data_IF_309367684545
#
_entry.id   IF_309367684545
#
_cell.length_a   1.000
_cell.length_b   1.000
_cell.length_c   1.000
_cell.angle_alpha   90.00
_cell.angle_beta   90.00
_cell.angle_gamma   90.00
#
_symmetry.space_group_name_H-M   'P 1'
#
loop_
_entity.id
_entity.type
_entity.pdbx_description
1 polymer ?
#
# COMPACT_ATOMS: atom_id res chain seq x y z
N UNK A 1 6.18 0.96 -19.25
CA UNK A 1 6.18 1.03 -17.95
C UNK A 1 5.38 2.03 -17.31
N UNK A 2 4.25 1.64 -16.18
CA UNK A 2 3.48 2.33 -15.68
C UNK A 2 4.21 3.87 -14.99
N UNK A 3 3.57 4.66 -16.28
CA UNK A 3 3.95 6.13 -16.05
C UNK A 3 4.10 6.72 -14.92
N UNK A 4 5.07 7.27 -14.22
CA UNK A 4 5.26 8.00 -13.03
C UNK A 4 4.22 9.15 -12.97
N UNK A 5 3.16 9.79 -12.36
CA UNK A 5 2.63 10.85 -12.72
C UNK A 5 2.79 11.87 -11.80
N UNK A 6 3.11 12.96 -12.59
CA UNK A 6 4.16 14.68 -12.63
C UNK A 6 3.19 15.14 -10.88
N UNK A 7 3.93 16.08 -10.03
CA UNK A 7 3.59 16.23 -8.99
C UNK A 7 2.45 16.98 -9.82
N UNK A 8 2.20 17.83 -10.33
CA UNK A 8 1.45 18.86 -10.97
C UNK A 8 0.02 18.06 -11.13
N UNK A 9 -0.32 16.83 -11.34
CA UNK A 9 -1.07 15.58 -11.46
C UNK A 9 -1.83 15.15 -10.53
N UNK A 10 -1.30 15.83 -8.75
CA UNK A 10 -1.93 15.08 -7.50
C UNK A 10 -3.01 15.21 -7.59
N UNK A 11 -4.37 16.99 -7.77
CA UNK A 11 -5.42 16.84 -7.47
C UNK A 11 -6.36 15.77 -8.60
N UNK A 12 -6.13 14.95 -9.27
CA UNK A 12 -6.20 14.07 -10.41
C UNK A 12 -6.48 12.99 -9.83
N UNK A 13 -5.67 12.94 -8.64
CA UNK A 13 -5.38 11.37 -7.98
C UNK A 13 -5.78 11.57 -6.31
N UNK A 14 -7.40 11.85 -5.86
CA UNK A 14 -7.25 12.40 -4.71
C UNK A 14 -7.61 11.44 -3.83
N UNK A 15 -7.91 9.75 -4.33
CA UNK A 15 -7.88 8.64 -2.82
C UNK A 15 -6.46 8.66 -2.64
N UNK A 16 -5.68 8.31 -4.03
CA UNK A 16 -4.35 7.47 -3.60
C UNK A 16 -3.38 8.67 -2.83
N UNK A 17 -3.37 10.28 -3.17
CA UNK A 17 -2.36 11.61 -2.71
C UNK A 17 -3.13 11.64 -0.93
N UNK A 18 -4.63 10.75 -0.63
CA UNK A 18 -5.11 11.27 0.67
C UNK A 18 -4.37 9.93 1.40
N UNK A 19 -4.22 9.07 0.93
CA UNK A 19 -3.59 7.87 1.88
C UNK A 19 -2.15 8.23 2.13
N UNK A 20 -1.54 8.69 0.94
CA UNK A 20 -0.28 8.65 0.88
C UNK A 20 0.28 9.89 1.95
N UNK A 21 -0.53 11.08 1.50
CA UNK A 21 -0.35 12.21 3.16
C UNK A 21 -0.78 11.54 4.69
N UNK A 22 -1.91 10.49 4.57
CA UNK A 22 -1.91 10.42 5.54
C UNK A 22 -0.60 9.32 6.34
N UNK A 23 -0.29 8.70 5.86
CA UNK A 23 0.73 7.37 5.99
C UNK A 23 1.96 8.59 5.97
N UNK A 24 1.79 9.84 5.61
CA UNK A 24 3.04 10.07 5.95
C UNK A 24 2.86 10.92 7.37
N UNK A 25 1.73 11.51 7.33
CA UNK A 25 1.19 12.42 8.77
C UNK A 25 1.23 11.19 9.97
N UNK A 26 0.69 10.08 9.68
CA UNK A 26 0.73 8.90 10.87
C UNK A 26 1.99 8.45 11.58
N UNK A 27 2.84 8.26 10.16
CA UNK A 27 4.54 7.92 10.23
C UNK A 27 5.26 9.22 11.46
N UNK A 28 5.19 10.53 10.99
CA UNK A 28 5.99 11.52 11.20
C UNK A 28 5.04 11.73 12.36
N UNK A 29 4.27 11.43 12.65
CA UNK A 29 3.71 11.60 14.26
C UNK A 29 4.41 10.44 15.18
N UNK A 30 4.59 9.65 14.63
CA UNK A 30 5.20 8.23 15.44
C UNK A 30 6.82 8.62 15.78
N UNK A 31 7.34 9.18 14.71
CA UNK A 31 8.78 9.58 14.65
C UNK A 31 8.88 10.58 15.78
N UNK A 32 8.12 11.92 15.99
CA UNK A 32 7.85 12.65 17.08
C UNK A 32 7.83 12.40 18.15
N UNK A 33 7.31 10.60 18.38
CA UNK A 33 7.00 10.83 19.94
C UNK A 33 5.55 10.47 20.25
N UNK A 34 4.93 10.62 19.47
CA UNK A 34 3.20 10.46 19.16
C UNK A 34 2.91 8.92 19.68
N UNK A 35 2.30 8.87 20.76
CA UNK A 35 1.98 7.38 21.08
C UNK A 35 0.99 7.17 19.44
N UNK A 36 1.03 6.40 18.22
CA UNK A 36 -0.10 5.68 17.18
C UNK A 36 0.04 4.20 17.60
N UNK A 37 0.10 3.45 18.65
CA UNK A 37 0.01 1.90 18.90
C UNK A 37 -0.97 1.83 18.83
N UNK A 38 -2.34 2.30 18.72
CA UNK A 38 -3.49 2.37 18.55
C UNK A 38 -4.28 1.64 17.30
N UNK A 39 -3.01 2.04 16.43
CA UNK A 39 -3.21 1.91 15.13
C UNK A 39 -2.70 0.63 14.51
N UNK A 40 -1.48 -0.34 14.94
CA UNK A 40 -0.83 -1.04 15.16
C UNK A 40 -1.26 -2.56 14.95
N UNK A 41 -1.46 -3.27 13.84
CA UNK A 41 -1.87 -4.61 14.12
C UNK A 41 -1.03 -5.10 15.36
N UNK A 42 -2.11 -5.91 16.14
CA UNK A 42 -1.72 -6.53 17.32
C UNK A 42 -2.80 -7.70 17.88
N UNK A 43 -2.41 -8.44 18.91
CA UNK A 43 -3.46 -8.88 19.61
C UNK A 43 -5.03 -8.98 19.76
N UNK A 44 -5.07 -7.21 19.82
CA UNK A 44 -6.70 -6.65 20.24
C UNK A 44 -7.37 -6.91 18.81
N UNK A 45 -6.96 -6.98 17.90
CA UNK A 45 -7.75 -7.31 16.86
C UNK A 45 -8.80 -8.49 17.48
N UNK A 46 -8.59 -9.64 17.70
CA UNK A 46 -9.15 -10.66 18.34
C UNK A 46 -10.22 -10.13 19.71
N UNK A 47 -9.88 -9.52 20.34
CA UNK A 47 -10.84 -8.39 20.93
C UNK A 47 -11.58 -7.39 20.81
N UNK A 48 -11.64 -7.86 18.96
CA UNK A 48 -12.75 -6.97 18.21
C UNK A 48 -12.48 -5.18 17.60
N UNK A 49 -10.89 -4.96 18.18
CA UNK A 49 -10.17 -4.00 17.11
C UNK A 49 -10.22 -3.74 16.02
N UNK A 50 -11.25 -4.22 15.53
CA UNK A 50 -11.21 -4.34 13.77
C UNK A 50 -10.85 -3.49 12.82
N UNK A 51 -10.57 -1.98 13.34
CA UNK A 51 -10.15 -1.20 12.55
C UNK A 51 -8.39 -0.72 12.66
N UNK A 52 -8.17 -1.76 13.37
CA UNK A 52 -6.53 -2.07 13.14
C UNK A 52 -6.10 -2.59 11.76
N UNK A 53 -6.74 -3.65 11.06
CA UNK A 53 -6.75 -4.43 9.58
C UNK A 53 -6.93 -3.30 8.61
N UNK A 54 -7.02 -1.73 9.35
CA UNK A 54 -7.18 -0.82 8.30
C UNK A 54 -6.52 0.13 8.64
N UNK A 55 -6.24 0.89 10.01
CA UNK A 55 -4.82 1.70 10.13
C UNK A 55 -3.41 1.10 10.25
N UNK A 56 -3.33 -0.18 10.31
CA UNK A 56 -2.44 -0.60 10.44
C UNK A 56 -1.21 -0.39 9.19
N UNK A 57 -2.02 0.35 8.27
CA UNK A 57 -1.01 0.38 6.93
C UNK A 57 -0.58 1.60 6.68
N UNK A 58 -0.92 2.45 7.50
CA UNK A 58 -0.61 3.78 7.70
C UNK A 58 0.49 4.21 8.56
N UNK A 59 1.29 4.20 9.63
CA UNK A 59 2.60 3.40 10.34
C UNK A 59 3.77 2.77 9.49
N UNK A 60 4.79 3.64 9.52
CA UNK A 60 5.86 2.81 8.84
C UNK A 60 7.00 3.20 9.80
N UNK A 61 7.87 2.17 9.94
CA UNK A 61 8.94 1.98 10.68
C UNK A 61 10.66 2.74 10.26
N UNK A 62 10.73 3.15 9.13
CA UNK A 62 12.46 4.10 8.87
C UNK A 62 11.39 4.47 7.65
N UNK A 63 12.17 5.33 6.70
CA UNK A 63 12.40 6.17 5.95
C UNK A 63 12.49 5.34 4.78
N UNK A 64 13.18 4.73 4.57
CA UNK A 64 13.34 3.70 3.09
C UNK A 64 11.85 2.97 3.06
N UNK A 65 11.37 2.21 4.33
CA UNK A 65 10.22 1.55 4.22
C UNK A 65 9.12 2.62 3.73
N UNK A 66 9.17 3.60 4.51
CA UNK A 66 8.29 5.03 4.11
C UNK A 66 8.18 4.85 2.43
N UNK A 67 9.26 5.61 2.04
CA UNK A 67 9.50 6.18 0.57
C UNK A 67 9.51 4.84 -0.42
N UNK A 68 9.76 3.76 -0.24
CA UNK A 68 9.55 2.17 -0.91
C UNK A 68 7.55 2.43 -1.24
N UNK A 69 7.27 2.04 -0.60
CA UNK A 69 5.41 2.03 0.20
C UNK A 69 4.71 3.34 -0.73
N UNK A 70 4.99 4.37 -0.30
CA UNK A 70 4.71 5.81 -1.34
C UNK A 70 4.87 5.53 -2.74
N UNK A 71 5.97 5.82 -3.10
CA UNK A 71 6.09 4.87 -4.75
C UNK A 71 5.34 4.37 -5.10
N UNK A 72 5.22 2.94 -4.23
CA UNK A 72 4.45 2.11 -5.23
C UNK A 72 3.28 2.25 -5.46
N UNK A 73 2.32 2.96 -4.22
CA UNK A 73 1.09 3.09 -3.98
C UNK A 73 0.91 4.66 -4.97
N UNK A 74 2.18 5.11 -5.24
CA UNK A 74 1.81 6.34 -6.48
C UNK A 74 1.81 5.39 -7.67
N UNK A 75 2.79 4.64 -7.79
CA UNK A 75 2.50 4.15 -9.22
C UNK A 75 1.72 3.47 -9.54
N UNK A 76 1.18 2.23 -8.54
CA UNK A 76 0.47 1.12 -9.31
C UNK A 76 -1.06 1.85 -9.00
N UNK A 77 -1.43 2.40 -7.96
CA UNK A 77 -2.74 3.31 -7.03
C UNK A 77 -2.87 4.29 -7.98
N UNK A 78 -2.03 5.53 -8.64
CA UNK A 78 -2.80 5.97 -9.94
C UNK A 78 -3.37 5.68 -11.22
N UNK A 79 -2.88 4.40 -11.35
CA UNK A 79 -3.06 3.68 -12.58
C UNK A 79 -4.29 2.97 -12.31
N UNK A 80 -4.91 2.79 -11.62
CA UNK A 80 -5.71 2.66 -10.63
C UNK A 80 -7.13 3.44 -10.60
N UNK A 81 -6.57 4.54 -10.15
CA UNK A 81 -7.68 5.53 -9.92
C UNK A 81 -7.78 6.46 -11.47
N UNK A 82 -7.07 6.39 -12.09
CA UNK A 82 -7.45 6.67 -13.34
C UNK A 82 -8.27 6.49 -14.24
N UNK A 83 -8.20 5.20 -13.85
CA UNK A 83 -9.07 4.42 -14.62
C UNK A 83 -10.59 4.00 -14.16
N UNK A 84 -10.60 3.96 -12.69
CA UNK A 84 -11.66 3.38 -12.26
C UNK A 84 -12.37 4.73 -11.14
N UNK A 85 -11.65 5.54 -10.91
CA UNK A 85 -12.10 7.04 -10.52
C UNK A 85 -11.72 6.35 -9.17
N UNK A 86 -11.90 7.72 -7.73
CA UNK A 86 -11.35 7.52 -6.96
C UNK A 86 -12.46 6.89 -5.92
N UNK A 87 -13.79 6.65 -6.03
CA UNK A 87 -14.10 5.70 -4.79
C UNK A 87 -13.90 4.03 -5.36
N UNK A 88 -14.25 3.63 -6.22
CA UNK A 88 -13.83 2.56 -6.41
C UNK A 88 -12.35 1.93 -5.93
N UNK A 89 -11.01 3.27 -6.27
CA UNK A 89 -9.89 2.96 -6.22
C UNK A 89 -9.71 3.05 -4.60
N UNK A 90 -10.79 4.03 -3.18
CA UNK A 90 -10.88 4.05 -1.91
C UNK A 90 -11.14 2.65 -1.49
N UNK A 91 -12.15 1.92 -2.09
CA UNK A 91 -12.43 0.93 -1.84
C UNK A 91 -11.97 -0.25 -2.27
N UNK A 92 -11.35 -0.53 -2.93
CA UNK A 92 -9.65 -1.55 -3.71
C UNK A 92 -9.46 -1.49 -2.79
N UNK A 93 -8.43 -0.33 -2.19
CA UNK A 93 -7.01 -0.11 -1.05
C UNK A 93 -8.32 -0.56 0.23
N UNK A 94 -9.31 -0.14 0.53
CA UNK A 94 -9.73 -0.85 1.98
C UNK A 94 -9.66 -2.24 1.86
N UNK A 95 -9.78 -3.11 0.58
CA UNK A 95 -10.65 -4.17 0.48
C UNK A 95 -8.76 -5.25 0.70
N UNK A 96 -8.25 -4.64 0.26
CA UNK A 96 -6.32 -5.10 0.20
C UNK A 96 -5.85 -5.05 1.90
N UNK A 97 -5.75 -3.84 2.26
CA UNK A 97 -5.82 -3.19 3.66
C UNK A 97 -6.26 -4.27 4.31
N UNK A 98 -7.52 -3.90 4.75
CA UNK A 98 -8.08 -5.60 5.50
C UNK A 98 -8.06 -7.14 5.27
N UNK A 99 -7.16 -7.01 3.67
CA UNK A 99 -7.04 -8.64 3.38
C UNK A 99 -5.83 -8.82 3.87
N UNK A 100 -4.83 -7.53 3.36
CA UNK A 100 -3.55 -8.19 3.64
C UNK A 100 -3.07 -8.28 5.38
N UNK A 101 -3.63 -7.01 6.19
CA UNK A 101 -3.58 -6.82 7.32
C UNK A 101 -4.11 -8.46 8.06
N UNK A 102 -5.14 -9.00 7.85
CA UNK A 102 -6.10 -10.44 8.45
C UNK A 102 -5.17 -11.10 8.03
N UNK A 103 -4.39 -11.58 6.82
CA UNK A 103 -3.51 -12.52 6.61
C UNK A 103 -2.30 -12.56 7.04
N UNK A 104 -1.61 -11.51 7.49
CA UNK A 104 -0.14 -11.19 8.36
C UNK A 104 -0.57 -11.43 9.58
N UNK A 105 -1.80 -10.94 10.23
CA UNK A 105 -1.86 -11.12 11.61
C UNK A 105 -1.95 -12.39 11.83
N UNK A 106 -3.06 -13.38 11.01
CA UNK A 106 -2.67 -14.79 11.17
C UNK A 106 -1.89 -15.72 10.96
N UNK A 107 -0.80 -15.51 10.61
CA UNK A 107 0.74 -15.46 9.37
C UNK A 107 1.96 -15.25 10.61
N UNK A 108 1.87 -14.39 10.93
CA UNK A 108 3.10 -13.35 11.20
C UNK A 108 3.38 -12.79 12.26
N UNK A 109 1.55 -12.29 13.40
CA UNK A 109 1.23 -12.42 14.48
C UNK A 109 1.13 -10.54 14.10
N UNK A 110 1.40 -9.89 13.23
CA UNK A 110 1.34 -8.54 12.76
C UNK A 110 2.46 -7.75 12.47
N UNK A 111 2.00 -6.32 11.49
CA UNK A 111 2.95 -5.88 11.27
C UNK A 111 2.13 -3.82 11.00
N UNK A 112 3.45 -3.28 10.43
CA UNK A 112 2.93 -2.09 10.39
C UNK A 112 3.26 -2.03 8.65
N UNK A 113 2.25 -1.14 7.94
CA UNK A 113 3.01 -0.44 6.35
C UNK A 113 2.01 -0.80 5.28
N UNK A 114 2.30 -0.13 3.96
CA UNK A 114 1.20 -0.17 2.59
C UNK A 114 1.24 -1.47 1.56
N UNK A 115 2.60 -2.25 1.89
CA UNK A 115 3.10 -3.34 1.91
C UNK A 115 1.96 -4.18 1.16
N UNK A 116 0.86 -4.73 1.92
CA UNK A 116 -0.04 -5.64 1.78
C UNK A 116 -0.86 -5.02 0.53
N UNK A 117 -1.08 -3.39 0.49
CA UNK A 117 -2.23 -3.19 -0.23
C UNK A 117 -1.09 -3.03 -1.49
N UNK A 118 -0.02 -2.68 -1.41
CA UNK A 118 1.02 -2.60 -3.04
C UNK A 118 0.78 -4.17 -3.63
N UNK A 119 1.15 -4.83 -2.61
CA UNK A 119 0.91 -6.42 -3.25
C UNK A 119 -0.66 -6.63 -4.18
N UNK A 120 -1.59 -6.10 -3.43
CA UNK A 120 -3.16 -6.71 -3.44
C UNK A 120 -3.09 -5.17 -5.06
N UNK A 121 -2.75 -3.96 -4.92
CA UNK A 121 -2.72 -3.39 -6.24
C UNK A 121 -2.19 -4.05 -7.23
N UNK A 122 -0.70 -4.25 -7.00
CA UNK A 122 0.13 -5.13 -8.09
C UNK A 122 -0.77 -6.86 -8.98
N UNK A 123 -1.03 -7.20 -7.83
CA UNK A 123 -1.87 -8.26 -8.26
C UNK A 123 -3.03 -8.43 -8.81
N UNK A 124 -3.50 -7.13 -8.92
CA UNK A 124 -5.07 -6.62 -9.77
C UNK A 124 -4.41 -6.28 -11.17
N UNK A 125 -3.76 -5.45 -10.75
CA UNK A 125 -2.88 -5.11 -12.34
C UNK A 125 -2.10 -6.00 -13.04
N UNK A 126 -2.26 -7.03 -12.64
CA UNK A 126 -1.52 -8.30 -13.57
C UNK A 126 -2.70 -8.79 -13.70
N UNK A 127 -3.60 -9.15 -12.92
CA UNK A 127 -4.71 -9.71 -13.50
C UNK A 127 -5.12 -8.82 -14.72
N UNK A 128 -5.84 -7.59 -14.54
CA UNK A 128 -6.11 -7.03 -15.24
C UNK A 128 -5.03 -6.49 -16.94
N UNK A 129 -4.26 -6.75 -16.81
CA UNK A 129 -3.14 -6.60 -17.83
C UNK A 129 -3.28 -7.20 -18.66
N UNK A 130 -4.05 -8.53 -18.43
CA UNK A 130 -4.42 -9.74 -18.86
C UNK A 130 -5.64 -9.74 -19.34
N UNK A 131 -6.62 -9.18 -18.84
CA UNK A 131 -8.61 -9.26 -19.16
C UNK A 131 -8.63 -7.65 -19.41
N UNK A 132 -8.19 -6.77 -19.76
CA UNK A 132 -8.65 -5.50 -19.47
C UNK A 132 -7.35 -4.95 -20.89
N UNK A 133 -8.14 -4.06 -21.65
CA UNK A 133 -7.16 -3.49 -22.82
C UNK A 133 -6.72 -1.91 -22.13
N UNK A 134 -7.50 -2.13 -21.07
CA UNK A 134 -7.21 0.24 -20.50
C UNK A 134 -5.86 -0.17 -19.46
N UNK A 135 -5.31 -1.59 -19.11
CA UNK A 135 -4.49 -2.21 -18.20
C UNK A 135 -3.48 -2.30 -18.90
N UNK A 136 -3.63 -3.20 -20.46
CA UNK A 136 -2.68 -3.44 -21.12
C UNK A 136 -0.97 -3.31 -20.78
N UNK A 137 -0.75 -2.01 -20.51
CA UNK A 137 0.65 -1.48 -20.68
C UNK A 137 0.75 -0.92 -19.26
N UNK A 138 0.02 -1.44 -18.26
CA UNK A 138 -0.15 -1.00 -16.92
C UNK A 138 1.44 -1.85 -16.22
N UNK A 139 1.98 -2.72 -16.52
CA UNK A 139 3.15 -3.01 -15.49
C UNK A 139 4.45 -3.08 -16.92
N UNK A 140 4.14 -2.65 -17.98
CA UNK A 140 4.95 -2.51 -19.30
C UNK A 140 5.22 -4.59 -19.82
N UNK A 141 5.38 -4.74 -20.77
CA UNK A 141 5.31 -6.01 -20.92
C UNK A 141 6.63 -6.45 -21.67
N UNK A 142 7.87 -5.44 -21.21
CA UNK A 142 9.31 -5.92 -21.30
C UNK A 142 9.71 -5.89 -20.56
N UNK A 143 10.52 -7.39 -19.98
CA UNK A 143 11.33 -7.65 -19.27
C UNK A 143 11.99 -7.61 -17.80
N UNK A 144 10.65 -8.41 -17.40
CA UNK A 144 10.78 -8.64 -15.64
C UNK A 144 10.98 -7.32 -14.35
N UNK A 145 11.01 -6.53 -15.07
CA UNK A 145 11.75 -5.65 -13.97
C UNK A 145 10.96 -5.03 -12.81
N UNK A 146 9.45 -5.26 -13.23
CA UNK A 146 8.47 -4.93 -11.91
C UNK A 146 8.47 -6.48 -11.38
N UNK A 147 8.57 -7.07 -11.42
CA UNK A 147 8.89 -8.06 -10.59
C UNK A 147 9.90 -8.30 -9.95
N UNK A 148 10.88 -8.24 -10.81
CA UNK A 148 12.47 -7.76 -9.56
C UNK A 148 12.14 -6.73 -8.72
N UNK A 149 11.43 -5.55 -8.56
CA UNK A 149 11.48 -4.61 -7.68
C UNK A 149 10.53 -4.88 -6.59
N UNK A 150 9.42 -5.63 -6.79
CA UNK A 150 7.93 -6.45 -6.08
C UNK A 150 9.00 -7.49 -5.39
N UNK A 151 9.66 -8.07 -5.83
CA UNK A 151 10.71 -9.29 -5.07
C UNK A 151 11.65 -8.79 -4.43
N UNK A 152 12.30 -7.15 -4.54
CA UNK A 152 13.19 -6.63 -3.70
C UNK A 152 12.14 -5.72 -2.60
N UNK A 153 10.81 -5.49 -2.54
CA UNK A 153 10.20 -5.55 -1.58
C UNK A 153 10.05 -6.34 -0.56
N UNK A 154 9.84 -7.03 -1.19
CA UNK A 154 9.52 -8.77 -0.29
C UNK A 154 11.14 -8.91 0.88
N UNK A 155 11.93 -8.11 -0.21
CA UNK A 155 13.27 -8.61 1.23
C UNK A 155 13.37 -7.37 1.78
N UNK A 156 12.74 -6.10 2.30
CA UNK A 156 12.83 -5.40 3.08
C UNK A 156 11.17 -4.99 3.89
N UNK A 157 9.96 -6.14 3.56
CA UNK A 157 9.28 -6.62 4.12
C UNK A 157 9.74 -7.23 5.69
N UNK A 158 10.85 -8.14 5.57
CA UNK A 158 11.08 -9.35 6.29
C UNK A 158 12.43 -8.74 7.33
N UNK A 159 13.04 -7.47 6.92
CA UNK A 159 14.59 -7.12 8.12
C UNK A 159 14.15 -6.50 9.11
N UNK A 160 12.38 -6.06 8.97
CA UNK A 160 11.81 -5.15 10.66
C UNK A 160 11.20 -5.26 10.77
N UNK A 161 10.24 -6.35 10.50
CA UNK A 161 8.65 -6.26 10.85
C UNK A 161 8.36 -6.74 12.09
N UNK A 162 9.13 -6.43 13.29
CA UNK A 162 8.70 -6.38 14.97
C UNK A 162 9.00 -5.20 15.13
N UNK A 163 7.88 -4.79 15.21
CA UNK A 163 7.51 -3.81 16.45
C UNK A 163 7.42 -4.02 17.94
#
# INVERSE_FOLDING_TARGET
MPRVPKWKEIPQYPAISAIAVLAVVVTVAWWTGRDVSPLFENAEIRRGQLWRLVTSVLPHLDIIHLAFNLYWLWVLGTTVERVYGHLRTTLLIFFFAVGSSALDFALAAGGVGLSGVGYGLFGLLYVLSHHDERFKDSLGREDGEPVRWLVFGLYFHDSHARV
#
